data_IF_634233710388
#
_entry.id   IF_634233710388
#
_cell.length_a   1.000
_cell.length_b   1.000
_cell.length_c   1.000
_cell.angle_alpha   90.00
_cell.angle_beta   90.00
_cell.angle_gamma   90.00
#
_symmetry.space_group_name_H-M   'P 1'
#
loop_
_entity.id
_entity.type
_entity.pdbx_description
1 polymer ?
#
# COMPACT_ATOMS: atom_id res chain seq x y z
N UNK A 1 11.58 6.48 -8.19
CA UNK A 1 11.04 4.52 -8.06
C UNK A 1 10.96 4.41 -6.70
N UNK A 2 11.53 4.69 -5.81
CA UNK A 2 11.70 3.77 -4.16
C UNK A 2 11.02 4.59 -3.24
N UNK A 3 10.44 6.43 -3.11
CA UNK A 3 9.81 6.58 -2.55
C UNK A 3 8.92 6.22 -2.11
N UNK A 4 7.89 5.96 -3.28
CA UNK A 4 6.31 5.14 -3.55
C UNK A 4 6.58 4.15 -2.55
N UNK A 5 7.52 2.88 -2.77
CA UNK A 5 7.46 1.75 -1.57
C UNK A 5 7.19 2.39 -0.56
N UNK A 6 8.49 2.57 0.43
CA UNK A 6 8.32 3.07 1.14
C UNK A 6 7.23 3.81 1.94
N UNK A 7 6.42 4.13 1.50
CA UNK A 7 5.30 5.16 1.69
C UNK A 7 4.55 3.47 2.08
N UNK A 8 4.09 3.21 1.01
CA UNK A 8 2.94 1.64 0.72
C UNK A 8 3.75 0.81 2.07
N UNK A 9 5.02 0.52 2.61
CA UNK A 9 5.20 -0.04 3.22
C UNK A 9 4.69 0.77 5.15
N UNK A 10 4.89 1.60 4.93
CA UNK A 10 4.48 2.31 6.04
C UNK A 10 3.15 2.65 6.43
N UNK A 11 2.37 2.20 5.45
CA UNK A 11 1.09 2.04 5.99
C UNK A 11 0.81 0.75 5.93
N UNK A 12 1.03 -0.15 5.51
CA UNK A 12 0.99 -1.35 6.45
C UNK A 12 1.68 -1.84 7.67
N UNK A 13 2.69 -0.70 8.17
CA UNK A 13 3.27 -1.52 9.24
C UNK A 13 2.37 -0.51 10.34
N UNK A 14 1.56 1.01 9.75
CA UNK A 14 0.25 1.37 10.51
C UNK A 14 -0.62 0.85 10.98
N UNK A 15 -1.37 0.12 9.68
CA UNK A 15 -2.40 -1.09 9.65
C UNK A 15 -2.54 -1.94 10.72
N UNK A 16 -1.18 -2.51 11.11
CA UNK A 16 -1.04 -3.69 11.95
C UNK A 16 -1.14 -2.97 12.94
N UNK A 17 -0.34 -1.82 13.40
CA UNK A 17 -0.49 -1.07 15.10
C UNK A 17 -1.79 -0.61 15.19
N UNK A 18 -2.36 -0.27 14.28
CA UNK A 18 -3.68 0.48 14.46
C UNK A 18 -5.14 -0.17 14.72
N UNK A 19 -4.35 -1.52 14.28
CA UNK A 19 -6.24 -2.62 13.19
C UNK A 19 -6.85 -1.83 12.65
N UNK A 20 -6.75 -0.43 11.95
CA UNK A 20 -7.79 0.67 11.47
C UNK A 20 -7.28 0.55 9.89
N UNK A 21 -7.69 0.73 9.09
CA UNK A 21 -7.81 1.09 7.64
C UNK A 21 -8.01 2.69 7.67
N UNK A 22 -9.08 2.91 8.25
CA UNK A 22 -10.09 4.55 8.42
C UNK A 22 -8.73 5.07 8.96
N UNK A 23 -8.24 4.71 10.41
CA UNK A 23 -6.92 5.47 11.34
C UNK A 23 -5.73 5.80 10.57
N UNK A 24 -5.07 4.56 9.65
CA UNK A 24 -4.13 4.82 9.20
C UNK A 24 -4.17 5.80 7.57
N UNK A 25 -5.44 5.42 6.95
CA UNK A 25 -5.88 6.16 5.99
C UNK A 25 -5.41 8.22 6.76
N UNK A 26 -6.76 7.80 7.59
CA UNK A 26 -6.57 9.34 7.43
C UNK A 26 -4.87 10.07 8.41
N UNK A 27 -4.22 9.33 9.20
CA UNK A 27 -2.67 9.82 9.74
C UNK A 27 -2.32 10.06 8.39
N UNK A 28 -2.06 9.63 6.92
CA UNK A 28 -1.26 9.67 6.35
C UNK A 28 -1.96 10.45 4.86
N UNK A 29 -3.22 11.04 5.02
CA UNK A 29 -4.11 11.85 3.98
C UNK A 29 -3.96 11.34 3.08
N UNK A 30 -4.28 10.04 3.04
CA UNK A 30 -4.55 8.78 1.32
C UNK A 30 -6.33 8.45 1.69
N UNK A 31 -6.82 8.20 0.51
CA UNK A 31 -8.24 7.69 0.31
C UNK A 31 -8.07 6.50 0.81
N UNK A 32 -9.42 5.95 1.71
CA UNK A 32 -9.43 4.44 2.24
C UNK A 32 -9.77 3.68 1.00
N UNK A 33 -10.07 3.72 -0.35
CA UNK A 33 -10.23 3.33 -0.76
C UNK A 33 -8.64 2.45 -2.24
N UNK A 34 -7.49 3.42 -1.52
CA UNK A 34 -6.54 3.09 -1.81
C UNK A 34 -5.69 2.62 -0.79
N UNK A 35 -5.97 2.52 0.32
CA UNK A 35 -5.11 1.51 1.14
C UNK A 35 -6.15 0.24 1.14
N UNK A 36 -6.92 0.23 1.06
CA UNK A 36 -7.92 -0.74 0.69
C UNK A 36 -6.80 -1.97 -0.51
N UNK A 37 -6.97 -1.47 -1.57
CA UNK A 37 -6.45 -1.82 -3.22
C UNK A 37 -4.59 -2.35 -2.26
N UNK A 38 -4.21 -1.58 -1.60
CA UNK A 38 -2.52 -2.03 -1.21
C UNK A 38 -2.66 -3.21 -0.54
N UNK A 39 -3.43 -3.50 0.15
CA UNK A 39 -3.79 -4.35 1.38
C UNK A 39 -4.10 -5.42 0.92
N UNK A 40 -5.38 -5.65 -0.12
CA UNK A 40 -5.54 -6.64 -0.94
C UNK A 40 -4.07 -7.27 -1.44
N UNK A 41 -3.67 -6.43 -2.47
CA UNK A 41 -2.60 -6.56 -3.24
C UNK A 41 -0.97 -7.45 -2.64
N UNK A 42 -1.12 -6.66 -1.02
CA UNK A 42 -0.58 -7.18 -0.27
C UNK A 42 -0.51 -8.78 0.58
N UNK A 43 -2.01 -8.85 0.76
CA UNK A 43 -2.33 -9.98 1.07
C UNK A 43 -2.05 -10.80 -0.09
N UNK A 44 -2.48 -10.99 -1.57
CA UNK A 44 -2.19 -11.43 -2.55
C UNK A 44 -1.15 -11.81 -3.07
N UNK A 45 0.47 -11.20 -3.22
CA UNK A 45 1.54 -11.01 -3.83
C UNK A 45 2.34 -10.45 -2.78
N UNK A 46 2.20 -10.43 -1.06
CA UNK A 46 3.42 -10.22 -0.89
C UNK A 46 3.63 -8.48 -0.42
N UNK A 47 5.16 -8.82 -0.41
CA UNK A 47 6.32 -7.59 -0.23
C UNK A 47 6.29 -7.25 -1.64
N UNK A 48 5.94 -8.06 -2.47
CA UNK A 48 6.14 -8.20 -3.79
C UNK A 48 5.01 -6.86 -4.77
N UNK A 49 4.12 -7.53 -3.87
CA UNK A 49 2.60 -6.49 -4.74
C UNK A 49 3.20 -4.89 -4.43
N UNK A 50 3.59 -4.46 -3.37
CA UNK A 50 4.05 -2.88 -3.33
C UNK A 50 4.78 -2.58 -4.08
N UNK A 51 5.18 -3.45 -4.95
CA UNK A 51 6.45 -2.75 -6.07
C UNK A 51 5.45 -2.10 -7.25
N UNK A 52 5.73 -1.20 -7.88
CA UNK A 52 4.95 -0.87 -9.02
C UNK A 52 5.38 -1.89 -9.93
N UNK A 53 4.75 -2.46 -10.27
CA UNK A 53 4.19 -3.50 -11.53
C UNK A 53 4.31 -2.43 -12.77
N UNK A 54 5.14 -2.25 -13.84
CA UNK A 54 5.10 -1.71 -14.66
C UNK A 54 4.23 -1.85 -15.54
N UNK A 55 3.39 -0.84 -15.38
CA UNK A 55 1.84 -1.80 -16.87
C UNK A 55 2.74 -0.92 -17.80
N UNK A 56 4.32 -1.19 -18.07
CA UNK A 56 4.62 -0.85 -19.55
C UNK A 56 4.25 -2.37 -20.38
N UNK A 57 3.65 -1.88 -21.50
CA UNK A 57 3.58 -3.05 -22.27
C UNK A 57 5.13 -2.83 -23.07
N UNK A 58 5.68 -4.43 -23.10
CA UNK A 58 6.79 -4.80 -24.03
C UNK A 58 5.91 -4.62 -25.12
N UNK A 59 6.53 -3.28 -25.98
CA UNK A 59 6.44 -3.37 -27.61
C UNK A 59 7.37 -3.59 -28.04
#
# INVERSE_FOLDING_TARGET
MERKIRARQNWLRIYEQTGSVTKTALRYGIARTTLYRWIKRYQEEGKSGLSDKSKRPLN
#
